data_IF_443814055536
#
_entry.id   IF_443814055536
#
_cell.length_a   1.000
_cell.length_b   1.000
_cell.length_c   1.000
_cell.angle_alpha   90.00
_cell.angle_beta   90.00
_cell.angle_gamma   90.00
#
_symmetry.space_group_name_H-M   'P 1'
#
loop_
_entity.id
_entity.type
_entity.pdbx_description
1 polymer ?
#
# COMPACT_ATOMS: atom_id res chain seq x y z
N UNK A 1 -13.41 -5.45 -17.38
CA UNK A 1 -12.52 -4.45 -16.60
C UNK A 1 -12.99 -4.29 -14.81
N UNK A 2 -11.98 -4.67 -14.27
CA UNK A 2 -11.52 -5.01 -12.99
C UNK A 2 -11.42 -3.89 -12.47
N UNK A 3 -12.67 -3.43 -11.26
CA UNK A 3 -12.67 -2.38 -10.40
C UNK A 3 -12.70 -2.59 -9.08
N UNK A 4 -12.19 -1.69 -8.11
CA UNK A 4 -13.08 -1.87 -6.44
C UNK A 4 -14.16 -1.45 -6.73
N UNK A 5 -15.25 -1.90 -5.57
CA UNK A 5 -16.37 -1.83 -5.24
C UNK A 5 -16.23 -0.18 -4.33
N UNK A 6 -17.12 0.15 -4.30
CA UNK A 6 -17.55 1.78 -3.69
C UNK A 6 -16.64 1.39 -1.83
N UNK A 7 -16.91 0.35 -1.84
CA UNK A 7 -16.74 0.35 -0.47
C UNK A 7 -15.27 -0.17 -0.34
N UNK A 8 -14.58 -0.77 -1.10
CA UNK A 8 -13.32 -0.98 -1.62
C UNK A 8 -12.30 0.70 -1.45
N UNK A 9 -12.94 1.29 -2.51
CA UNK A 9 -12.60 2.60 -2.89
C UNK A 9 -12.29 3.37 -1.40
N UNK A 10 -13.38 3.69 -0.28
CA UNK A 10 -13.25 3.46 1.11
C UNK A 10 -12.40 3.15 1.91
N UNK A 11 -11.96 2.26 1.72
CA UNK A 11 -11.01 1.06 1.99
C UNK A 11 -9.02 1.93 1.52
N UNK A 12 -9.56 2.00 0.43
CA UNK A 12 -8.35 2.98 -0.16
C UNK A 12 -7.69 3.72 0.08
N UNK A 13 -9.15 4.75 -0.07
CA UNK A 13 -8.84 6.33 0.57
C UNK A 13 -8.22 5.94 2.07
N UNK A 14 -8.55 5.22 2.95
CA UNK A 14 -8.33 5.42 3.60
C UNK A 14 -6.80 4.83 4.75
N UNK A 15 -6.65 3.93 3.91
CA UNK A 15 -5.33 3.26 3.95
C UNK A 15 -4.39 4.31 2.79
N UNK A 16 -4.62 4.84 1.99
CA UNK A 16 -3.99 5.76 1.66
C UNK A 16 -3.84 6.93 2.86
N UNK A 17 -4.91 7.60 2.81
CA UNK A 17 -4.58 8.72 3.95
C UNK A 17 -3.51 8.02 5.23
N UNK A 18 -3.47 6.90 6.18
CA UNK A 18 -2.72 6.52 7.07
C UNK A 18 -1.45 6.31 6.55
N UNK A 19 -0.95 5.57 5.18
CA UNK A 19 0.40 5.69 5.27
C UNK A 19 0.66 6.76 4.85
N UNK A 20 0.41 7.65 4.23
CA UNK A 20 1.00 9.04 3.80
C UNK A 20 1.22 9.74 5.01
N UNK A 21 0.34 9.81 5.85
CA UNK A 21 0.84 10.85 7.04
C UNK A 21 1.64 9.66 7.91
N UNK A 22 2.00 8.65 7.96
CA UNK A 22 3.16 7.96 8.63
C UNK A 22 4.30 8.75 8.06
N UNK A 23 4.59 8.55 6.54
CA UNK A 23 5.25 8.66 5.75
C UNK A 23 5.86 10.74 5.73
N UNK A 24 4.73 11.37 5.88
CA UNK A 24 4.99 12.42 5.46
C UNK A 24 4.59 12.71 3.99
N UNK A 25 4.62 11.90 2.96
CA UNK A 25 4.14 11.91 1.39
C UNK A 25 2.60 11.94 0.93
N UNK A 26 3.03 13.29 -0.10
CA UNK A 26 1.43 13.82 -0.51
C UNK A 26 0.57 12.29 -1.60
N UNK A 27 -0.62 12.05 -1.52
CA UNK A 27 -1.23 10.67 -2.35
C UNK A 27 -1.15 11.39 -3.40
N UNK A 28 -0.89 12.21 -3.82
CA UNK A 28 -0.13 12.64 -5.29
C UNK A 28 1.05 12.28 -5.95
N UNK A 29 1.87 12.46 -5.24
CA UNK A 29 2.71 11.34 -5.54
C UNK A 29 3.19 9.71 -5.46
N UNK A 30 2.27 9.12 -4.87
CA UNK A 30 2.01 7.50 -4.68
C UNK A 30 1.25 7.43 -5.97
N UNK A 31 0.18 8.16 -6.39
CA UNK A 31 -0.50 8.27 -7.93
C UNK A 31 0.73 8.61 -8.99
N UNK A 32 1.65 9.33 -8.83
CA UNK A 32 2.55 9.73 -10.07
C UNK A 32 3.52 8.61 -9.53
N UNK A 33 4.57 8.67 -10.94
CA UNK A 33 5.47 7.59 -10.89
C UNK A 33 6.80 8.55 -10.19
N UNK A 34 6.98 9.27 -9.26
CA UNK A 34 7.46 9.30 -8.56
C UNK A 34 8.41 8.09 -8.21
N UNK A 35 9.65 8.29 -8.00
CA UNK A 35 10.71 7.14 -7.54
C UNK A 35 11.55 7.13 -6.60
N UNK A 36 11.07 8.39 -5.81
CA UNK A 36 12.04 8.60 -4.15
C UNK A 36 11.95 7.29 -3.45
N UNK A 37 12.87 6.99 -2.69
CA UNK A 37 12.98 6.03 -1.79
C UNK A 37 11.67 6.08 -1.27
N UNK A 38 11.14 7.37 -0.03
CA UNK A 38 10.04 7.19 0.58
C UNK A 38 8.86 7.12 0.39
N UNK A 39 8.87 7.51 -1.20
CA UNK A 39 7.41 7.30 -2.20
C UNK A 39 7.41 6.05 -2.24
N UNK A 40 8.66 5.37 -2.84
CA UNK A 40 8.18 3.98 -3.10
C UNK A 40 8.17 3.10 -2.01
N UNK A 41 8.49 3.11 -0.80
CA UNK A 41 8.26 2.85 0.44
C UNK A 41 6.53 2.77 0.86
N UNK A 42 6.27 4.05 0.70
CA UNK A 42 5.14 4.11 1.17
C UNK A 42 3.82 3.53 0.27
N UNK A 43 4.37 3.67 -1.35
CA UNK A 43 3.50 3.19 -1.94
C UNK A 43 3.44 1.35 -1.62
N UNK A 44 4.37 1.03 -1.43
CA UNK A 44 4.44 -0.85 -1.41
C UNK A 44 3.68 -0.62 -0.27
N UNK A 45 3.41 0.06 0.77
CA UNK A 45 3.02 -0.63 1.56
C UNK A 45 1.58 -0.65 1.58
N UNK A 46 1.14 0.58 1.15
CA UNK A 46 -0.08 0.52 0.81
C UNK A 46 -0.86 -0.21 -0.36
N UNK A 47 -0.14 -0.83 -1.11
CA UNK A 47 -0.40 -2.05 -1.59
C UNK A 47 -0.49 -3.18 -1.27
N UNK A 48 0.54 -4.25 -0.48
CA UNK A 48 0.49 -4.66 0.64
C UNK A 48 -0.48 -5.10 1.29
N UNK A 49 -1.12 -3.55 2.42
CA UNK A 49 -2.04 -3.66 3.42
C UNK A 49 -3.33 -3.84 2.32
N UNK A 50 -3.46 -3.21 1.22
CA UNK A 50 -4.84 -3.30 0.08
C UNK A 50 -4.78 -4.79 -0.19
N UNK A 51 -3.86 -5.42 -0.12
CA UNK A 51 -3.99 -7.14 -0.75
C UNK A 51 -3.89 -8.17 0.40
N UNK A 52 -3.44 -7.70 1.45
CA UNK A 52 -2.95 -8.77 2.60
C UNK A 52 -3.89 -8.55 3.53
N UNK A 53 -4.31 -7.07 4.33
CA UNK A 53 -5.47 -6.95 5.15
C UNK A 53 -6.71 -7.07 4.39
N UNK A 54 -7.54 -6.53 3.32
CA UNK A 54 -8.67 -6.46 3.08
C UNK A 54 -8.73 -6.97 1.73
N UNK A 55 -7.94 -7.83 1.35
CA UNK A 55 -8.03 -8.96 0.33
C UNK A 55 -8.50 -8.55 -0.77
N UNK A 56 -8.12 -6.94 -1.11
CA UNK A 56 -8.43 -6.43 -2.58
C UNK A 56 -6.98 -7.02 -3.57
N UNK A 57 -7.94 -7.77 -4.97
CA UNK A 57 -7.35 -8.21 -5.42
C UNK A 57 -6.00 -7.78 -6.44
N UNK A 58 -5.08 -8.07 -6.94
CA UNK A 58 -4.31 -7.33 -7.79
C UNK A 58 -4.42 -6.59 -9.06
N UNK A 59 -5.13 -7.37 -9.61
CA UNK A 59 -6.02 -7.03 -10.86
C UNK A 59 -6.38 -5.28 -10.30
N UNK A 60 -7.67 -5.27 -9.37
CA UNK A 60 -8.63 -3.93 -8.89
C UNK A 60 -7.36 -3.23 -8.43
N UNK A 61 -5.89 -3.61 -7.48
CA UNK A 61 -5.35 -2.57 -7.00
C UNK A 61 -4.39 -1.96 -8.49
N UNK A 62 -4.02 -2.81 -9.32
CA UNK A 62 -3.59 -2.54 -10.61
C UNK A 62 -4.02 -1.05 -11.23
N UNK A 63 -5.62 -1.94 -11.65
CA UNK A 63 -5.99 -0.91 -12.31
C UNK A 63 -6.42 0.52 -11.70
N UNK A 64 -6.55 0.45 -10.41
CA UNK A 64 -6.61 1.48 -9.77
C UNK A 64 -5.31 2.96 -9.72
N UNK A 65 -4.17 2.05 -9.83
CA UNK A 65 -3.25 3.00 -9.34
C UNK A 65 -2.55 2.90 -10.77
N UNK A 66 -3.12 2.56 -12.05
CA UNK A 66 -2.93 2.76 -13.60
C UNK A 66 -1.37 1.91 -13.83
N UNK A 67 -0.95 0.68 -13.07
CA UNK A 67 -0.05 0.07 -13.25
C UNK A 67 -0.19 -1.81 -13.18
N UNK A 68 1.20 -2.14 -13.64
CA UNK A 68 0.34 -3.78 -14.19
C UNK A 68 0.46 -4.08 -12.87
N UNK A 69 -0.09 -5.72 -13.06
CA UNK A 69 -0.49 -6.36 -12.06
C UNK A 69 1.20 -7.34 -11.65
N UNK A 70 2.09 -7.33 -12.58
CA UNK A 70 3.11 -7.60 -12.09
C UNK A 70 4.08 -6.29 -11.10
N UNK A 71 3.81 -5.34 -11.80
CA UNK A 71 4.55 -4.16 -10.61
C UNK A 71 3.45 -4.00 -9.54
N UNK A 72 2.42 -4.30 -9.23
CA UNK A 72 1.98 -4.28 -8.26
C UNK A 72 2.48 -5.44 -7.42
N UNK A 73 2.44 -6.51 -7.70
CA UNK A 73 2.55 -7.91 -7.27
C UNK A 73 4.53 -7.68 -6.78
N UNK A 74 5.29 -7.38 -7.65
CA UNK A 74 6.49 -7.04 -7.15
C UNK A 74 6.95 -6.19 -5.61
N UNK A 75 6.16 -4.65 -5.75
CA UNK A 75 6.06 -3.97 -4.73
C UNK A 75 5.30 -5.12 -3.16
N UNK A 76 4.22 -6.01 -3.14
CA UNK A 76 3.70 -6.24 -2.50
C UNK A 76 4.57 -7.21 -1.95
N UNK A 77 5.73 -8.04 -2.93
CA UNK A 77 6.83 -8.94 -2.30
C UNK A 77 8.02 -8.31 -1.82
N UNK A 78 8.15 -7.11 -2.43
CA UNK A 78 9.36 -6.76 -1.78
C UNK A 78 8.75 -6.56 -0.02
N UNK A 79 7.42 -5.74 0.08
CA UNK A 79 7.08 -5.25 1.57
C UNK A 79 7.04 -6.51 2.25
N UNK A 80 6.50 -7.75 1.97
CA UNK A 80 6.71 -9.05 2.52
C UNK A 80 7.92 -9.39 2.74
N UNK A 81 9.16 -9.19 2.28
CA UNK A 81 10.09 -9.26 2.89
C UNK A 81 10.83 -8.42 3.58
N UNK A 82 10.22 -6.86 3.44
CA UNK A 82 10.90 -6.13 4.28
C UNK A 82 10.50 -6.66 6.27
N UNK A 83 9.68 -6.54 5.79
CA UNK A 83 8.70 -6.94 7.36
C UNK A 83 9.06 -7.64 8.10
N UNK A 84 9.48 -8.54 7.25
CA UNK A 84 10.42 -9.75 8.02
C UNK A 84 11.60 -9.13 9.13
N UNK A 85 12.15 -7.87 8.56
CA UNK A 85 12.59 -7.11 9.69
C UNK A 85 12.16 -6.29 10.72
N UNK A 86 12.60 -6.40 11.85
CA UNK A 86 11.54 -5.88 13.53
C UNK A 86 11.51 -4.49 12.90
N UNK A 87 12.34 -3.24 12.51
CA UNK A 87 12.04 -2.17 12.07
C UNK A 87 10.72 -2.27 10.96
N UNK A 88 10.69 -2.80 10.21
CA UNK A 88 9.67 -1.90 9.24
C UNK A 88 8.70 -3.12 9.53
N UNK A 89 8.54 -4.60 10.34
CA UNK A 89 7.16 -4.56 10.85
C UNK A 89 6.83 -3.63 11.74
N UNK A 90 7.47 -2.99 12.49
CA UNK A 90 6.85 -2.07 13.88
C UNK A 90 6.13 -1.02 12.84
N UNK A 91 6.71 -0.59 11.39
CA UNK A 91 6.15 0.66 11.03
C UNK A 91 4.89 0.02 10.33
N UNK A 92 4.79 -1.20 9.87
CA UNK A 92 3.81 -1.87 9.48
C UNK A 92 2.68 -1.71 10.40
N UNK A 93 3.09 -2.27 11.56
CA UNK A 93 2.04 -2.61 12.76
C UNK A 93 1.46 -0.94 13.49
N UNK A 94 2.06 -0.39 13.27
CA UNK A 94 1.85 1.26 13.56
C UNK A 94 0.61 1.99 12.50
N UNK A 95 0.58 1.44 11.28
CA UNK A 95 0.09 1.95 10.38
C UNK A 95 -1.53 1.25 10.36
N UNK A 96 -0.74 -0.15 10.61
CA UNK A 96 -2.62 -0.65 10.52
C UNK A 96 -3.20 -1.00 11.92
N UNK A 97 -2.62 -0.17 13.25
CA UNK A 97 -2.72 -0.29 14.62
C UNK A 97 -2.55 -1.62 15.37
N UNK A 98 -1.67 -2.49 14.73
CA UNK A 98 -1.66 -3.20 15.41
C UNK A 98 -0.35 -3.63 16.43
N UNK A 99 -0.34 -4.65 17.90
CA UNK A 99 0.38 -4.50 18.40
C UNK A 99 0.20 -3.99 19.44
N UNK A 100 -0.71 -3.13 19.52
CA UNK A 100 -0.88 -2.43 21.08
C UNK A 100 -1.84 -2.69 21.61
N UNK A 101 -1.78 -4.03 21.34
CA UNK A 101 -2.83 -4.83 22.80
C UNK A 101 -2.08 -5.71 23.31
#
# INVERSE_FOLDING_TARGET
MVKPTDEEYKIIERTEKKVCEHFGVHRQSIVNKDGTSIVSMARGYILYILHKEYGISIAKIANTYFRTSRAVFWHIGKIKCLIKQRIYKEIYNSICEKGNK
#
